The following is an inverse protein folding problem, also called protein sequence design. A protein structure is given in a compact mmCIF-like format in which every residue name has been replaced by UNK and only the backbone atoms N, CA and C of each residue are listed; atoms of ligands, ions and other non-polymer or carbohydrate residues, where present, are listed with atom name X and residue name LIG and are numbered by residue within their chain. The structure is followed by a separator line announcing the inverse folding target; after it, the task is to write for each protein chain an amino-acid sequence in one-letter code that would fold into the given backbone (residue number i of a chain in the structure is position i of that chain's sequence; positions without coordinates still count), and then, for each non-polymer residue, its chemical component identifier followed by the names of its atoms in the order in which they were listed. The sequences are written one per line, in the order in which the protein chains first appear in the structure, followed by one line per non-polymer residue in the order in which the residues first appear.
data_IF_361870853127
#
_entry.id   IF_361870853127
#
_cell.length_a   1.000
_cell.length_b   1.000
_cell.length_c   1.000
_cell.angle_alpha   90.00
_cell.angle_beta   90.00
_cell.angle_gamma   90.00
#
_symmetry.space_group_name_H-M   'P 1'
#
loop_
_entity.id
_entity.type
_entity.pdbx_description
1 polymer ?
#
# COMPACT_ATOMS: atom_id res chain seq x y z
N UNK A 1 20.18 -0.26 -19.44
CA UNK A 1 19.55 0.92 -18.42
C UNK A 1 17.91 -0.26 -17.93
N UNK A 2 18.36 -0.36 -16.62
CA UNK A 2 16.66 -1.24 -16.72
C UNK A 2 15.55 -0.22 -16.80
N UNK A 3 14.41 -0.53 -17.39
CA UNK A 3 13.32 -0.11 -17.56
C UNK A 3 12.78 0.60 -16.00
N UNK A 4 12.50 1.84 -15.64
CA UNK A 4 11.90 2.38 -14.42
C UNK A 4 10.67 1.66 -14.26
N UNK A 5 10.11 1.25 -14.82
CA UNK A 5 8.39 0.76 -14.46
C UNK A 5 8.58 -0.79 -14.54
N UNK A 6 9.72 -1.70 -14.76
CA UNK A 6 9.93 -2.75 -14.68
C UNK A 6 10.55 -3.28 -13.12
N UNK A 7 11.30 -2.15 -12.99
CA UNK A 7 12.00 -1.92 -11.14
C UNK A 7 10.78 -1.74 -10.09
N UNK A 8 10.07 -0.65 -11.08
CA UNK A 8 8.80 0.17 -9.84
C UNK A 8 8.28 -0.92 -9.51
N UNK A 9 7.56 -1.86 -10.39
CA UNK A 9 6.84 -3.29 -10.23
C UNK A 9 7.27 -4.42 -9.43
N UNK A 10 8.26 -4.50 -9.53
CA UNK A 10 9.26 -5.47 -8.41
C UNK A 10 9.51 -5.29 -7.45
N UNK A 11 9.60 -3.96 -7.10
CA UNK A 11 9.65 -2.92 -5.78
C UNK A 11 8.58 -2.90 -5.02
N UNK A 12 7.35 -3.26 -6.01
CA UNK A 12 5.40 -3.15 -5.34
C UNK A 12 5.61 -4.48 -4.99
N UNK A 13 5.89 -5.45 -5.68
CA UNK A 13 6.19 -6.63 -5.43
C UNK A 13 6.57 -7.20 -4.18
N UNK A 14 7.52 -6.86 -3.70
CA UNK A 14 8.37 -7.11 -2.96
C UNK A 14 8.08 -6.44 -1.94
N UNK A 15 7.48 -5.25 -1.66
CA UNK A 15 7.12 -4.79 -0.62
C UNK A 15 5.28 -4.34 -0.77
N UNK A 16 4.88 -5.55 -0.98
CA UNK A 16 3.37 -5.62 -1.27
C UNK A 16 3.03 -5.76 0.14
N UNK A 17 2.91 -6.61 1.37
CA UNK A 17 2.52 -6.23 2.57
C UNK A 17 2.86 -5.19 3.48
N UNK A 18 3.84 -4.75 3.17
CA UNK A 18 4.84 -2.88 3.98
C UNK A 18 3.28 -2.26 3.59
N UNK A 19 3.32 -1.88 2.28
CA UNK A 19 2.51 -0.81 1.37
C UNK A 19 0.84 -1.26 1.63
N UNK A 20 0.89 -1.86 1.56
CA UNK A 20 -1.00 -2.70 2.12
C UNK A 20 -1.13 -2.15 3.62
N UNK A 21 0.16 -2.99 4.24
CA UNK A 21 -0.24 -2.07 5.76
C UNK A 21 -0.34 -0.96 5.93
N UNK A 22 0.96 -0.11 5.42
CA UNK A 22 0.46 0.93 5.60
C UNK A 22 -0.39 2.39 4.73
N UNK A 23 -0.82 1.50 3.79
CA UNK A 23 -2.35 2.03 3.55
C UNK A 23 -3.52 1.88 4.07
N UNK A 24 -3.67 0.88 4.78
CA UNK A 24 -4.57 0.22 6.42
C UNK A 24 -4.36 1.78 7.05
N UNK A 25 -3.36 1.37 7.80
CA UNK A 25 -3.23 2.50 8.82
C UNK A 25 -3.22 3.99 8.39
N UNK A 26 -2.75 4.20 6.99
CA UNK A 26 -2.86 6.20 6.57
C UNK A 26 -4.20 6.24 5.97
N UNK A 27 -5.22 5.01 5.77
CA UNK A 27 -6.43 5.67 5.49
C UNK A 27 -7.89 5.09 7.43
N UNK A 28 -6.61 4.49 8.20
CA UNK A 28 -7.34 4.56 9.26
C UNK A 28 -8.54 3.30 9.32
N UNK A 29 -8.45 2.34 8.31
CA UNK A 29 -8.98 1.90 8.36
C UNK A 29 -9.90 1.08 9.37
N UNK A 30 -9.42 0.49 10.47
CA UNK A 30 -9.48 -0.16 11.54
C UNK A 30 -10.46 0.61 12.25
N UNK A 31 -10.33 2.38 12.26
CA UNK A 31 -11.53 3.49 12.69
C UNK A 31 -12.64 3.70 12.52
N UNK A 32 -12.41 3.81 11.08
CA UNK A 32 -13.12 4.68 9.75
C UNK A 32 -13.17 3.49 8.75
N UNK A 33 -13.51 2.45 8.84
CA UNK A 33 -13.61 1.65 7.45
C UNK A 33 -14.66 2.13 5.79
N UNK A 34 -15.40 2.84 6.03
CA UNK A 34 -15.89 3.58 4.96
C UNK A 34 -14.45 4.40 4.06
N UNK A 35 -13.64 5.27 4.79
CA UNK A 35 -12.76 5.84 4.16
C UNK A 35 -11.61 4.60 2.95
N UNK A 36 -11.84 3.91 2.83
CA UNK A 36 -11.36 2.56 1.79
C UNK A 36 -12.15 2.62 0.80
N UNK A 37 -13.58 3.62 0.39
CA UNK A 37 -14.27 3.61 -1.07
C UNK A 37 -13.58 5.00 -1.54
N UNK A 38 -13.11 6.43 -0.87
CA UNK A 38 -13.41 7.50 -1.09
C UNK A 38 -11.28 7.96 -0.78
N UNK A 39 -10.77 7.49 -0.38
CA UNK A 39 -9.73 7.84 -0.02
C UNK A 39 -8.12 6.42 -0.62
N UNK A 40 -6.95 6.92 -1.28
CA UNK A 40 -6.02 6.08 -1.58
C UNK A 40 -4.72 6.89 -0.73
N UNK A 41 -3.93 5.90 -0.55
CA UNK A 41 -2.56 6.10 -0.33
C UNK A 41 -1.60 6.41 -1.50
N UNK A 42 -0.96 7.51 -1.74
CA UNK A 42 -0.29 7.62 -2.83
C UNK A 42 1.67 7.73 -1.83
N UNK A 43 1.85 6.40 -2.29
CA UNK A 43 3.44 6.83 -1.93
C UNK A 43 4.41 7.61 -3.06
N UNK A 44 5.08 8.66 -2.65
CA UNK A 44 6.19 8.96 -3.99
C UNK A 44 7.40 8.68 -3.56
N UNK A 45 8.29 7.94 -4.63
CA UNK A 45 9.62 7.66 -4.56
C UNK A 45 10.46 8.57 -5.41
N UNK A 46 11.73 8.61 -4.88
CA UNK A 46 12.75 8.64 -5.45
C UNK A 46 13.98 7.50 -5.77
N UNK A 47 14.23 7.14 -7.25
CA UNK A 47 15.39 6.87 -7.30
C UNK A 47 16.67 6.88 -6.43
N UNK A 48 17.37 5.59 -6.40
CA UNK A 48 18.56 5.52 -5.33
C UNK A 48 19.53 4.40 -6.69
N UNK A 49 20.89 5.21 -6.45
CA UNK A 49 21.51 4.28 -6.78
C UNK A 49 21.97 2.71 -6.61
N UNK A 50 21.36 2.45 -5.60
CA UNK A 50 21.35 0.86 -5.18
C UNK A 50 21.40 -0.30 -6.85
N UNK A 51 22.68 -1.52 -6.77
CA UNK A 51 21.97 -1.67 -8.31
C UNK A 51 20.79 -3.16 -7.79
N UNK A 52 20.34 -3.32 -6.42
CA UNK A 52 19.00 -4.27 -6.19
C UNK A 52 18.05 -3.90 -6.65
N UNK A 53 17.34 -4.41 -7.34
CA UNK A 53 16.09 -4.13 -7.76
C UNK A 53 14.99 -3.75 -6.72
N UNK A 54 15.13 -4.22 -5.81
CA UNK A 54 14.08 -3.63 -4.61
C UNK A 54 14.55 -2.84 -3.29
N UNK A 55 15.69 -2.17 -3.61
CA UNK A 55 16.10 -1.00 -3.26
C UNK A 55 16.71 0.43 -4.01
N UNK A 56 16.27 -0.18 -5.59
CA UNK A 56 16.51 1.26 -6.18
C UNK A 56 15.19 2.61 -6.28
N UNK A 57 14.80 2.30 -5.07
CA UNK A 57 13.53 3.57 -4.22
C UNK A 57 13.85 3.84 -3.06
N UNK A 58 13.87 5.02 -2.71
CA UNK A 58 13.62 5.94 -1.42
C UNK A 58 12.33 6.38 -1.21
N UNK A 59 11.72 6.51 0.08
CA UNK A 59 10.52 7.35 0.13
C UNK A 59 10.57 8.71 0.53
N UNK A 60 9.81 9.42 -0.80
CA UNK A 60 10.26 11.17 -1.12
C UNK A 60 9.25 11.46 0.41
N UNK A 61 7.84 10.79 -0.33
CA UNK A 61 6.79 11.34 0.51
C UNK A 61 5.40 10.68 0.49
N UNK A 62 4.60 10.83 1.46
CA UNK A 62 3.27 9.70 1.35
C UNK A 62 2.08 10.99 2.07
N UNK A 63 0.87 10.78 1.19
CA UNK A 63 -0.36 11.20 0.79
C UNK A 63 -1.49 10.42 0.96
N UNK A 64 -2.62 10.86 1.47
CA UNK A 64 -3.63 10.85 1.23
C UNK A 64 -4.31 11.75 0.53
N UNK A 65 -4.69 10.97 -0.97
CA UNK A 65 -5.61 11.54 -2.02
C UNK A 65 -6.87 10.59 -1.94
N UNK A 66 -8.15 11.53 -2.87
CA UNK A 66 -9.36 11.04 -3.48
C UNK A 66 -8.71 10.22 -4.07
N UNK A 67 -9.57 8.40 -3.89
CA UNK A 67 -9.46 7.72 -5.34
C UNK A 67 -9.65 8.50 -6.32
N UNK A 68 -10.35 9.57 -6.64
CA UNK A 68 -10.62 10.07 -8.32
C UNK A 68 -9.39 10.34 -8.68
N UNK A 69 -8.19 10.03 -8.11
CA UNK A 69 -6.76 10.75 -8.56
C UNK A 69 -6.09 9.51 -9.38
N UNK A 70 -7.39 8.16 -9.84
CA UNK A 70 -7.05 6.66 -10.83
C UNK A 70 -8.30 7.18 -11.73
N UNK A 71 -7.59 7.45 -12.81
CA UNK A 71 -8.40 7.79 -14.02
C UNK A 71 -8.57 6.64 -15.38
N UNK A 72 -7.39 5.84 -15.13
CA UNK A 72 -7.63 4.99 -15.76
C UNK A 72 -8.60 3.34 -15.81
N UNK A 73 -9.38 3.72 -17.03
CA UNK A 73 -10.62 2.78 -16.88
C UNK A 73 -10.27 1.34 -16.28
N UNK A 74 -9.13 0.66 -17.10
CA UNK A 74 -8.73 -0.82 -16.61
C UNK A 74 -8.24 -0.89 -15.21
N UNK A 75 -7.54 0.26 -14.88
CA UNK A 75 -7.32 0.14 -13.41
C UNK A 75 -8.79 0.34 -12.44
N UNK A 76 -9.52 1.04 -12.81
CA UNK A 76 -10.93 1.11 -12.10
C UNK A 76 -11.71 0.23 -12.15
N UNK A 77 -11.59 -0.72 -13.13
CA UNK A 77 -12.25 -1.76 -13.40
C UNK A 77 -12.04 -3.06 -12.19
N UNK A 78 -10.42 -3.28 -12.55
CA UNK A 78 -9.94 -4.04 -11.93
C UNK A 78 -10.46 -3.77 -10.56
N UNK A 79 -10.24 -2.63 -9.74
CA UNK A 79 -10.44 -2.44 -8.46
C UNK A 79 -11.81 -2.58 -8.13
N UNK A 80 -12.76 -2.74 -9.05
CA UNK A 80 -14.03 -2.56 -8.76
C UNK A 80 -14.40 -4.00 -8.71
N UNK A 81 -13.84 -4.87 -9.90
CA UNK A 81 -13.60 -6.10 -9.41
C UNK A 81 -13.40 -6.58 -8.25
N UNK A 82 -12.37 -6.51 -7.74
CA UNK A 82 -11.67 -6.81 -6.12
C UNK A 82 -12.58 -6.34 -5.32
N UNK A 83 -12.80 -5.01 -5.32
CA UNK A 83 -13.74 -4.72 -4.01
C UNK A 83 -15.28 -5.32 -4.20
N UNK A 84 -16.00 -5.68 -5.36
CA UNK A 84 -17.36 -6.70 -5.05
C UNK A 84 -16.72 -7.99 -4.54
N UNK A 85 -15.25 -8.45 -5.56
CA UNK A 85 -15.04 -9.72 -4.43
C UNK A 85 -14.73 -9.90 -3.15
N UNK A 86 -13.93 -8.77 -2.73
CA UNK A 86 -13.75 -8.40 -1.20
C UNK A 86 -14.88 -8.64 -0.44
N UNK A 87 -15.93 -7.53 -0.74
CA UNK A 87 -17.15 -7.45 -0.09
C UNK A 87 -18.08 -8.90 0.09
N UNK A 88 -18.26 -9.50 -1.06
CA UNK A 88 -18.65 -10.81 -1.03
C UNK A 88 -18.32 -11.55 -0.10
N UNK A 89 -16.87 -11.69 0.41
CA UNK A 89 -16.30 -12.30 1.56
C UNK A 89 -16.63 -11.96 3.31
N UNK A 90 -17.05 -10.76 3.12
CA UNK A 90 -17.31 -10.57 4.00
C UNK A 90 -15.98 -9.45 4.57
N UNK A 91 -15.25 -8.74 3.52
CA UNK A 91 -14.01 -7.96 3.76
C UNK A 91 -14.62 -6.43 3.88
N UNK A 92 -14.11 -5.40 4.16
CA UNK A 92 -14.44 -3.96 3.87
C UNK A 92 -14.26 -3.37 2.56
N UNK A 93 -13.50 -4.22 1.65
CA UNK A 93 -13.50 -3.58 0.28
C UNK A 93 -11.84 -3.74 -0.20
N UNK A 94 -11.50 -2.72 -1.49
CA UNK A 94 -10.11 -2.27 -1.60
C UNK A 94 -9.39 -1.35 -1.57
N UNK A 95 -8.83 -1.31 -0.43
CA UNK A 95 -7.59 -0.44 -0.30
C UNK A 95 -6.76 -0.23 -1.26
N UNK A 96 -6.57 1.03 -1.88
CA UNK A 96 -5.49 1.44 -2.99
C UNK A 96 -4.53 2.36 -2.42
N UNK A 97 -3.28 1.40 -2.99
CA UNK A 97 -2.13 2.50 -3.13
C UNK A 97 -1.46 2.67 -4.44
N UNK A 98 -1.15 3.75 -4.09
CA UNK A 98 -0.99 4.60 -5.46
C UNK A 98 0.74 4.07 -5.13
N UNK A 99 2.16 3.95 -6.17
CA UNK A 99 3.36 4.20 -5.88
C UNK A 99 4.18 4.50 -6.98
N UNK A 100 4.12 5.91 -7.19
CA UNK A 100 4.50 6.90 -8.00
C UNK A 100 6.20 7.00 -8.02
N UNK A 101 6.50 7.01 -9.04
CA UNK A 101 8.77 7.76 -9.34
C UNK A 101 8.77 8.52 -10.37
N UNK A 102 8.83 9.47 -10.26
CA UNK A 102 8.23 10.65 -11.37
C UNK A 102 7.04 10.82 -11.66
N UNK A 103 7.25 10.06 -13.47
CA UNK A 103 5.99 10.14 -14.41
C UNK A 103 5.84 8.89 -14.49
N UNK A 104 6.38 7.93 -13.99
CA UNK A 104 5.64 6.23 -13.91
C UNK A 104 5.36 6.24 -12.50
N UNK A 105 3.83 5.64 -12.31
CA UNK A 105 2.77 4.87 -11.28
C UNK A 105 2.43 3.87 -11.56
N UNK A 106 2.35 2.93 -10.32
CA UNK A 106 1.90 1.58 -10.39
C UNK A 106 0.60 1.64 -9.09
N UNK A 107 -0.58 1.17 -9.74
CA UNK A 107 -1.54 1.01 -8.59
C UNK A 107 -1.24 -0.54 -8.02
N UNK A 108 -1.82 -0.34 -6.75
CA UNK A 108 -1.56 -2.02 -6.01
C UNK A 108 -3.15 -1.50 -5.18
N UNK A 109 -4.37 -2.60 -5.74
CA UNK A 109 -5.33 -2.80 -5.11
C UNK A 109 -4.90 -4.01 -3.80
N UNK A 110 -5.57 -3.58 -2.66
CA UNK A 110 -5.37 -4.55 -1.41
C UNK A 110 -6.52 -4.81 -1.08
N UNK A 111 -6.95 -5.79 -1.02
CA UNK A 111 -8.35 -6.78 -0.36
C UNK A 111 -7.90 -6.25 1.03
N UNK A 112 -9.28 -6.00 1.84
CA UNK A 112 -8.97 -5.76 3.08
C UNK A 112 -10.37 -6.58 4.00
N UNK A 113 -9.69 -7.42 4.92
CA UNK A 113 -10.65 -7.86 6.02
C UNK A 113 -11.24 -7.07 6.71
N UNK A 114 -12.71 -7.37 7.63
CA UNK A 114 -13.39 -6.97 8.46
C UNK A 114 -11.98 -6.33 9.36
N UNK A 115 -12.33 -5.51 9.76
CA UNK A 115 -11.52 -4.56 11.44
C UNK A 115 -11.49 -5.81 12.01
N UNK A 116 -12.41 -6.33 12.53
CA UNK A 116 -12.67 -7.68 13.75
C UNK A 116 -11.46 -8.61 13.26
N UNK A 117 -11.44 -8.78 12.19
CA UNK A 117 -10.66 -9.78 11.81
C UNK A 117 -9.01 -9.53 11.64
N UNK A 118 -8.22 -8.26 12.00
CA UNK A 118 -7.36 -7.58 11.90
C UNK A 118 -6.96 -7.83 13.37
N UNK A 119 -5.49 -8.31 13.16
CA UNK A 119 -4.88 -8.87 14.42
C UNK A 119 -4.02 -7.93 14.88
N UNK A 120 -3.31 -6.96 13.92
CA UNK A 120 -2.35 -6.00 14.39
C UNK A 120 -3.02 -4.38 14.64
N UNK A 121 -2.32 -3.93 15.54
CA UNK A 121 -2.60 -2.64 16.23
C UNK A 121 -2.72 -1.27 15.14
N UNK A 122 -3.08 -0.11 15.48
CA UNK A 122 -3.22 0.96 14.66
C UNK A 122 -2.17 1.69 14.99
N UNK A 123 -1.21 2.41 14.37
CA UNK A 123 0.37 2.76 14.14
C UNK A 123 0.34 4.37 13.86
N UNK A 124 0.30 4.95 14.78
CA UNK A 124 0.18 6.31 14.10
C UNK A 124 1.89 6.67 13.33
N UNK A 125 2.96 5.96 13.79
CA UNK A 125 4.34 6.16 13.23
C UNK A 125 4.29 5.38 11.90
N UNK A 126 3.40 4.75 11.07
CA UNK A 126 3.31 4.21 9.88
C UNK A 126 4.09 4.71 8.84
N UNK A 127 4.16 5.47 8.97
CA UNK A 127 5.53 6.55 7.76
C UNK A 127 6.74 6.55 7.92
N UNK A 128 6.66 6.32 9.41
CA UNK A 128 8.49 6.07 9.58
C UNK A 128 8.75 4.37 9.41
N UNK A 129 7.68 3.35 9.80
CA UNK A 129 7.94 2.21 10.00
C UNK A 129 8.00 1.98 7.84
N UNK A 130 7.48 2.52 7.25
CA UNK A 130 7.38 2.21 5.51
C UNK A 130 8.92 3.22 5.96
N UNK A 131 9.12 3.85 5.70
CA UNK A 131 10.65 4.86 5.31
C UNK A 131 11.67 3.74 5.77
N UNK A 132 11.65 3.05 7.31
CA UNK A 132 12.44 2.41 7.56
C UNK A 132 12.81 1.51 6.60
N UNK A 133 11.81 0.50 6.44
CA UNK A 133 11.62 -0.77 5.92
C UNK A 133 12.32 -0.52 4.54
N UNK A 134 11.59 0.39 3.59
CA UNK A 134 12.33 0.64 2.51
C UNK A 134 14.03 0.94 2.09
N UNK A 135 13.91 1.87 3.75
CA UNK A 135 15.57 2.09 3.23
C UNK A 135 16.90 1.23 3.62
N UNK A 136 16.03 0.13 4.50
CA UNK A 136 17.17 -0.91 4.70
C UNK A 136 17.12 -2.06 4.17
N UNK A 137 15.64 -2.20 3.15
CA UNK A 137 16.05 -3.16 2.08
C UNK A 137 15.38 -4.35 2.22
N UNK A 138 14.21 -4.66 3.64
CA UNK A 138 13.54 -5.32 4.15
C UNK A 138 12.21 -5.39 3.51
N UNK A 139 12.06 -6.95 3.29
CA UNK A 139 10.94 -7.30 2.33
C UNK A 139 10.47 -8.04 3.33
N UNK A 140 10.42 -8.91 4.17
CA UNK A 140 10.38 -9.46 5.27
C UNK A 140 9.28 -8.92 5.95
N UNK A 141 8.62 -7.57 5.93
CA UNK A 141 7.62 -7.29 6.72
C UNK A 141 6.27 -7.82 7.55
N UNK A 142 6.82 -7.68 8.41
CA UNK A 142 5.58 -8.52 9.87
C UNK A 142 4.73 -7.47 10.84
N UNK A 143 3.45 -7.02 10.60
CA UNK A 143 2.88 -6.45 11.62
C UNK A 143 2.94 -7.08 12.65
N UNK A 144 3.13 -6.18 13.94
CA UNK A 144 3.27 -6.65 15.13
C UNK A 144 1.58 -5.96 16.16
N UNK A 145 1.45 -7.08 16.72
CA UNK A 145 0.04 -7.28 17.34
C UNK A 145 0.81 -7.42 18.97
N UNK A 146 -0.13 -6.63 19.56
CA UNK A 146 0.64 -6.13 21.02
C UNK A 146 -0.25 -7.00 22.31
N UNK A 147 -1.39 -7.58 21.37
CA UNK A 147 -2.45 -8.17 22.10
C UNK A 147 -1.87 -9.61 22.20
N UNK A 148 -1.32 -10.16 23.34
CA UNK A 148 -1.06 -11.40 23.79
C UNK A 148 -2.35 -12.52 23.51
N UNK A 149 -2.21 -13.85 22.64
CA UNK A 149 -3.68 -14.98 22.39
C UNK A 149 -3.69 -15.30 24.01
N UNK A 150 -4.68 -14.22 24.53
CA UNK A 150 -5.38 -15.31 25.74
C UNK A 150 -6.01 -16.18 25.59
#
# INVERSE_FOLDING_TARGET
GDNLAKSLRKFTSAHAPLLGWAGFQALQLKRIPANVRQNALLVELTPSDRHESHRRFSVAATHVVPRTYICDPLVIADIQRREQRCRANGGIGTAVIIIQCGDVSQVMPVEVDSPSKIAWDSRDDWALVLHHFVESGLTDFQPISTTSRG
#
